data_IF_523124546797
#
_entry.id   IF_523124546797
#
_cell.length_a   1.000
_cell.length_b   1.000
_cell.length_c   1.000
_cell.angle_alpha   90.00
_cell.angle_beta   90.00
_cell.angle_gamma   90.00
#
_symmetry.space_group_name_H-M   'P 1'
#
loop_
_entity.id
_entity.type
_entity.pdbx_description
1 polymer ?
#
# COMPACT_ATOMS: atom_id res chain seq x y z
N UNK A 1 16.06 6.75 -5.65
CA UNK A 1 14.94 6.56 -4.64
C UNK A 1 13.96 7.33 -6.13
N UNK A 2 14.16 8.77 -6.22
CA UNK A 2 13.16 9.33 -6.95
C UNK A 2 12.64 8.08 -8.69
N UNK A 3 13.35 7.64 -9.49
CA UNK A 3 13.22 7.19 -10.53
C UNK A 3 12.51 5.69 -9.70
N UNK A 4 12.59 4.57 -8.72
CA UNK A 4 11.92 4.37 -8.12
C UNK A 4 10.59 4.64 -7.71
N UNK A 5 10.07 5.37 -7.01
CA UNK A 5 8.94 6.38 -6.59
C UNK A 5 8.60 6.54 -8.46
N UNK A 6 8.74 6.99 -9.47
CA UNK A 6 7.92 7.74 -10.80
C UNK A 6 7.64 6.30 -11.16
N UNK A 7 8.62 5.44 -11.31
CA UNK A 7 8.03 3.81 -11.78
C UNK A 7 7.22 3.56 -11.14
N UNK A 8 7.01 3.54 -9.53
CA UNK A 8 5.49 3.17 -8.95
C UNK A 8 4.31 4.12 -9.66
N UNK A 9 4.22 5.43 -9.80
CA UNK A 9 3.24 6.18 -10.47
C UNK A 9 3.10 5.52 -11.70
N UNK A 10 3.93 5.10 -12.40
CA UNK A 10 3.55 4.74 -13.92
C UNK A 10 2.96 3.52 -13.77
N UNK A 11 3.21 2.51 -12.98
CA UNK A 11 2.89 1.17 -12.57
C UNK A 11 1.59 1.36 -12.02
N UNK A 12 0.93 2.70 -11.51
CA UNK A 12 -0.18 2.97 -10.96
C UNK A 12 -1.30 2.87 -12.30
N UNK A 13 -1.31 3.46 -13.33
CA UNK A 13 -2.04 3.44 -14.21
C UNK A 13 -2.09 2.69 -15.30
N UNK A 14 -0.36 2.06 -15.55
CA UNK A 14 -0.27 1.42 -16.36
C UNK A 14 -0.53 0.07 -15.99
N UNK A 15 -1.10 -0.75 -15.65
CA UNK A 15 -1.36 -1.75 -14.97
C UNK A 15 -1.10 -3.14 -16.00
N UNK A 16 0.16 -4.10 -15.64
CA UNK A 16 0.25 -5.39 -16.20
C UNK A 16 0.04 -6.91 -15.11
N UNK A 17 -0.13 -7.90 -16.12
CA UNK A 17 -0.52 -9.02 -15.71
C UNK A 17 0.18 -9.55 -14.40
N UNK A 18 1.56 -9.08 -14.90
CA UNK A 18 2.57 -8.72 -13.55
C UNK A 18 3.88 -7.97 -13.30
N UNK A 19 4.24 -7.39 -11.74
CA UNK A 19 4.92 -6.50 -11.78
C UNK A 19 6.28 -6.91 -12.87
N UNK A 20 6.51 -8.40 -12.33
CA UNK A 20 8.14 -8.50 -13.73
C UNK A 20 7.48 -8.34 -15.55
N UNK A 21 6.48 -8.44 -15.65
CA UNK A 21 6.30 -7.90 -17.00
C UNK A 21 6.44 -6.61 -17.10
N UNK A 22 7.00 -5.58 -16.52
CA UNK A 22 7.30 -4.42 -16.87
C UNK A 22 8.77 -4.51 -17.51
N UNK A 23 9.43 -5.47 -17.41
CA UNK A 23 11.00 -5.82 -18.18
C UNK A 23 10.73 -7.06 -18.71
N UNK A 24 9.58 -7.09 -19.71
CA UNK A 24 9.45 -7.88 -20.67
C UNK A 24 10.09 -7.19 -22.08
N UNK A 25 10.75 -8.35 -23.02
CA UNK A 25 11.49 -7.84 -24.16
C UNK A 25 10.35 -8.07 -25.21
N UNK A 26 9.20 -8.88 -24.66
CA UNK A 26 8.23 -9.70 -25.92
C UNK A 26 7.39 -8.50 -26.41
N UNK A 27 6.99 -8.25 -27.97
CA UNK A 27 6.30 -6.99 -28.29
C UNK A 27 5.04 -6.18 -27.82
N UNK A 28 4.24 -7.62 -27.19
CA UNK A 28 2.88 -6.52 -27.21
C UNK A 28 2.74 -6.83 -25.09
N UNK A 29 4.28 -6.92 -24.32
CA UNK A 29 4.10 -6.55 -22.98
C UNK A 29 5.43 -5.40 -22.67
N UNK A 30 6.22 -5.56 -24.02
CA UNK A 30 7.16 -4.59 -23.58
C UNK A 30 7.41 -2.72 -23.18
N UNK A 31 7.53 -2.86 -22.05
CA UNK A 31 7.46 -1.01 -21.58
C UNK A 31 9.08 -0.53 -21.45
N UNK A 32 9.26 0.12 -22.89
CA UNK A 32 10.66 0.52 -23.12
C UNK A 32 10.62 1.38 -21.87
N UNK A 33 10.34 2.91 -21.77
CA UNK A 33 9.99 3.57 -20.71
C UNK A 33 10.89 3.08 -19.32
N UNK A 34 9.97 1.85 -18.76
CA UNK A 34 10.17 1.71 -17.12
C UNK A 34 11.71 0.55 -17.60
N UNK A 35 12.16 -0.28 -18.69
CA UNK A 35 12.64 -1.34 -18.63
C UNK A 35 14.05 -0.04 -18.70
N UNK A 36 14.05 1.26 -19.42
CA UNK A 36 15.39 1.88 -19.28
C UNK A 36 15.73 2.41 -18.34
N UNK A 37 15.17 2.84 -17.30
CA UNK A 37 14.81 3.80 -16.16
C UNK A 37 15.93 2.48 -15.41
N UNK A 38 15.46 1.67 -14.84
CA UNK A 38 15.92 0.98 -13.87
C UNK A 38 15.85 -0.67 -14.02
N UNK A 39 17.39 -1.39 -13.43
CA UNK A 39 17.41 -2.95 -14.12
C UNK A 39 16.07 -3.79 -12.61
N UNK A 40 15.31 -4.28 -13.44
CA UNK A 40 14.54 -5.35 -12.55
C UNK A 40 15.04 -5.76 -10.99
N UNK A 41 15.95 -6.20 -11.22
CA UNK A 41 17.12 -6.44 -10.04
C UNK A 41 17.13 -5.78 -8.84
N UNK A 42 17.23 -4.49 -9.27
CA UNK A 42 17.83 -3.03 -8.72
C UNK A 42 16.27 -2.50 -8.12
N UNK A 43 15.07 -2.70 -8.85
CA UNK A 43 13.80 -2.28 -8.68
C UNK A 43 13.63 -3.52 -7.49
N UNK A 44 13.45 -4.45 -7.40
CA UNK A 44 13.23 -5.28 -6.83
C UNK A 44 14.13 -5.49 -5.22
N UNK A 45 14.94 -5.25 -5.40
CA UNK A 45 16.00 -4.76 -4.39
C UNK A 45 15.81 -3.81 -3.47
N UNK A 46 15.30 -2.84 -3.97
CA UNK A 46 15.13 -1.51 -3.42
C UNK A 46 13.97 -1.47 -2.85
N UNK A 47 12.35 -2.47 -3.37
CA UNK A 47 11.27 -3.11 -2.87
C UNK A 47 11.36 -3.79 -1.55
N UNK A 48 12.15 -4.92 -1.39
CA UNK A 48 12.15 -5.63 -0.62
C UNK A 48 13.26 -4.69 0.91
N UNK A 49 13.98 -3.76 0.33
CA UNK A 49 14.66 -3.65 1.48
C UNK A 49 14.12 -2.15 1.80
N UNK A 50 13.39 -1.73 1.38
CA UNK A 50 12.48 -0.11 1.34
C UNK A 50 12.05 0.09 3.28
N UNK A 51 12.36 0.84 3.87
CA UNK A 51 12.31 1.04 5.67
C UNK A 51 12.33 2.57 5.78
N UNK A 52 11.43 2.75 6.26
CA UNK A 52 11.18 4.37 6.96
C UNK A 52 11.58 4.35 8.39
N UNK A 53 12.00 3.67 9.37
CA UNK A 53 12.33 3.52 11.01
C UNK A 53 13.11 2.95 10.49
N UNK A 54 14.02 3.33 12.05
CA UNK A 54 15.33 2.26 12.44
C UNK A 54 14.82 1.27 13.16
N UNK A 55 14.86 -0.16 12.94
CA UNK A 55 14.16 -1.05 14.01
C UNK A 55 15.11 -1.20 15.22
N UNK A 56 15.54 -0.65 15.79
CA UNK A 56 16.73 -0.54 16.77
C UNK A 56 15.58 -0.04 17.68
N UNK A 57 15.25 1.17 17.64
CA UNK A 57 14.36 2.08 18.50
C UNK A 57 12.73 1.20 18.75
N UNK A 58 12.50 0.65 17.99
CA UNK A 58 11.64 -0.16 18.51
C UNK A 58 10.72 -0.39 20.04
N UNK A 59 9.48 0.18 20.44
CA UNK A 59 9.54 -0.12 21.75
C UNK A 59 8.54 -1.36 21.77
N UNK A 60 8.72 -2.31 23.08
CA UNK A 60 8.14 -3.66 23.30
C UNK A 60 6.55 -3.25 23.08
N UNK A 61 5.91 -4.56 23.11
CA UNK A 61 4.81 -4.46 22.86
C UNK A 61 3.25 -4.61 23.91
N UNK A 62 4.14 -4.43 24.48
CA UNK A 62 3.75 -4.28 26.21
C UNK A 62 4.05 -2.94 27.09
N UNK A 63 4.36 -1.73 26.34
CA UNK A 63 4.96 -0.35 26.57
C UNK A 63 3.72 0.39 26.07
N UNK A 64 3.33 1.61 26.97
CA UNK A 64 2.10 2.57 26.65
C UNK A 64 2.96 3.06 25.58
N UNK A 65 3.44 3.21 25.32
CA UNK A 65 4.21 3.86 23.90
C UNK A 65 4.41 3.27 22.80
N UNK A 66 3.91 2.17 22.23
CA UNK A 66 3.83 1.07 21.56
C UNK A 66 3.20 1.64 20.42
N UNK A 67 3.88 2.02 19.04
CA UNK A 67 3.02 2.25 17.86
C UNK A 67 2.87 1.49 17.07
N UNK A 68 1.81 0.31 16.75
CA UNK A 68 1.63 -0.66 16.19
C UNK A 68 1.91 -0.20 14.24
N UNK A 69 1.78 1.23 14.02
CA UNK A 69 2.42 1.57 12.67
C UNK A 69 3.17 2.07 12.98
N UNK A 70 4.33 2.23 14.09
CA UNK A 70 5.80 2.92 14.26
C UNK A 70 6.63 3.07 12.84
N UNK A 71 6.34 1.71 12.00
CA UNK A 71 6.98 1.09 10.62
C UNK A 71 7.05 2.57 9.33
N UNK A 72 5.71 2.71 9.45
CA UNK A 72 5.22 3.77 8.58
C UNK A 72 4.71 5.13 8.89
N UNK A 73 4.99 5.44 10.54
CA UNK A 73 4.35 6.80 11.42
C UNK A 73 5.21 7.62 10.48
N UNK A 74 6.86 7.64 10.20
CA UNK A 74 7.61 8.64 9.42
C UNK A 74 6.90 9.41 8.50
N UNK A 75 6.48 8.62 7.54
CA UNK A 75 6.07 8.58 6.00
C UNK A 75 4.26 9.58 6.55
N UNK A 76 3.34 8.90 7.54
CA UNK A 76 2.20 9.52 7.61
C UNK A 76 2.54 10.52 8.17
N UNK A 77 3.07 10.72 9.03
CA UNK A 77 3.22 12.58 9.43
C UNK A 77 4.47 13.29 8.70
N UNK A 78 4.82 12.59 7.33
CA UNK A 78 5.47 13.83 6.27
C UNK A 78 4.05 13.82 5.50
N UNK A 79 3.38 13.02 4.89
CA UNK A 79 2.41 13.70 4.45
C UNK A 79 1.00 14.11 4.95
N UNK A 80 1.04 13.94 5.95
CA UNK A 80 -0.50 14.89 6.97
C UNK A 80 0.36 16.23 7.12
N UNK A 81 1.49 16.55 7.10
CA UNK A 81 2.40 17.87 7.34
C UNK A 81 1.83 18.43 5.69
N UNK A 82 2.64 17.48 5.14
CA UNK A 82 2.66 18.29 3.91
C UNK A 82 0.89 18.77 2.96
N UNK A 83 -0.18 18.06 3.39
CA UNK A 83 -1.11 18.13 2.72
C UNK A 83 -1.99 19.24 3.48
N UNK A 84 -1.85 19.64 5.00
CA UNK A 84 -1.91 20.30 5.54
C UNK A 84 -1.76 21.78 5.21
N UNK A 85 -0.12 21.70 5.00
CA UNK A 85 0.08 22.62 4.56
C UNK A 85 -0.16 23.08 3.21
N UNK A 86 -0.66 22.35 2.17
CA UNK A 86 -0.74 22.98 0.97
C UNK A 86 -2.65 23.00 0.78
N UNK A 87 -3.42 22.66 1.69
CA UNK A 87 -4.97 22.72 1.80
C UNK A 87 -5.16 24.40 2.37
N UNK A 88 -6.19 24.44 1.27
CA UNK A 88 -6.99 25.74 1.80
C UNK A 88 -8.16 25.29 1.87
N UNK A 89 -8.45 25.20 3.33
CA UNK A 89 -9.58 24.54 3.79
C UNK A 89 -11.34 25.54 3.32
N UNK A 90 -12.33 24.36 3.20
CA UNK A 90 -13.37 25.22 2.57
C UNK A 90 -14.51 24.75 3.78
N UNK A 91 -15.49 25.76 4.13
CA UNK A 91 -16.68 25.48 5.20
C UNK A 91 -17.20 23.93 4.98
N UNK A 92 -17.52 23.39 3.88
CA UNK A 92 -18.01 22.15 3.38
C UNK A 92 -17.04 20.91 3.35
N UNK A 93 -17.14 19.91 4.37
CA UNK A 93 -15.88 19.29 4.71
C UNK A 93 -16.68 17.37 4.56
N UNK A 94 -16.49 16.62 4.31
CA UNK A 94 -16.89 15.18 4.19
C UNK A 94 -15.71 14.66 4.95
N UNK A 95 -16.10 13.62 5.61
CA UNK A 95 -15.16 12.63 6.55
C UNK A 95 -15.44 11.45 6.50
N UNK A 96 -15.35 10.71 5.90
CA UNK A 96 -14.96 9.05 5.74
C UNK A 96 -13.69 7.98 5.57
N UNK A 97 -14.11 6.86 5.54
CA UNK A 97 -13.24 6.23 6.38
C UNK A 97 -13.06 5.51 4.99
N UNK A 98 -11.18 5.18 4.54
CA UNK A 98 -10.82 4.56 3.09
C UNK A 98 -10.48 3.64 3.75
N UNK A 99 -10.67 2.06 2.90
CA UNK A 99 -9.88 0.55 3.27
C UNK A 99 -8.68 0.45 2.66
N UNK A 100 -7.56 -0.13 3.13
CA UNK A 100 -6.59 -0.53 1.57
C UNK A 100 -6.80 -1.87 1.85
N UNK A 101 -7.10 -2.81 0.85
CA UNK A 101 -7.15 -3.79 0.34
C UNK A 101 -5.85 -5.07 1.04
N UNK A 102 -5.55 -5.42 1.79
CA UNK A 102 -4.06 -6.31 2.11
C UNK A 102 -5.04 -7.38 2.99
N UNK A 103 -3.65 -8.66 1.96
CA UNK A 103 -4.25 -10.22 2.52
C UNK A 103 -3.08 -10.44 2.98
N UNK A 104 -2.16 -10.05 3.51
CA UNK A 104 -1.09 -10.22 4.32
C UNK A 104 -1.36 -10.56 5.87
N UNK A 105 -0.37 -11.04 6.50
CA UNK A 105 -0.73 -11.40 8.22
C UNK A 105 -0.11 -9.82 8.75
N UNK A 106 -0.97 -9.07 9.54
CA UNK A 106 -0.81 -7.99 10.18
C UNK A 106 -1.81 -7.65 10.91
N UNK A 107 -1.38 -6.97 11.94
CA UNK A 107 -2.59 -6.65 13.63
C UNK A 107 -3.20 -5.77 12.90
N UNK A 108 -3.47 -4.99 12.01
CA UNK A 108 -3.85 -3.45 11.95
C UNK A 108 -5.21 -4.11 10.99
N UNK A 109 -4.85 -5.42 9.99
CA UNK A 109 -5.80 -6.06 8.67
C UNK A 109 -7.25 -5.65 9.92
N UNK A 110 -8.34 -5.10 9.38
CA UNK A 110 -9.63 -5.43 9.88
C UNK A 110 -10.42 -6.17 8.95
N UNK A 111 -11.56 -6.68 9.24
CA UNK A 111 -12.53 -7.13 8.65
C UNK A 111 -13.97 -6.68 7.91
N UNK A 112 -13.89 -5.94 7.29
CA UNK A 112 -15.52 -5.29 7.33
C UNK A 112 -16.57 -6.60 6.59
N UNK A 113 -17.68 -6.59 7.36
CA UNK A 113 -18.50 -7.23 6.84
C UNK A 113 -20.00 -6.23 6.02
N UNK A 114 -19.61 -6.07 4.89
CA UNK A 114 -20.44 -5.20 4.52
C UNK A 114 -22.11 -6.05 4.31
N UNK A 115 -23.10 -5.38 5.10
CA UNK A 115 -24.63 -5.95 5.43
C UNK A 115 -25.04 -5.50 4.18
N UNK A 116 -24.99 -5.94 2.80
CA UNK A 116 -25.99 -5.48 1.71
C UNK A 116 -27.36 -5.39 2.61
N UNK A 117 -28.10 -5.01 2.97
CA UNK A 117 -29.68 -4.79 3.08
C UNK A 117 -29.86 -4.75 1.57
N UNK A 118 -30.58 -5.35 1.06
CA UNK A 118 -30.97 -5.90 -0.38
C UNK A 118 -30.07 -6.68 -1.27
N UNK A 119 -30.08 -7.56 -1.65
CA UNK A 119 -30.52 -8.79 -2.08
C UNK A 119 -29.82 -9.04 -3.61
N UNK A 120 -28.47 -8.01 -3.74
CA UNK A 120 -27.97 -8.02 -4.90
C UNK A 120 -26.34 -8.82 -4.24
N UNK A 121 -25.76 -9.71 -5.49
CA UNK A 121 -25.08 -11.08 -5.40
C UNK A 121 -23.91 -10.34 -6.17
N UNK A 122 -22.72 -10.85 -5.31
CA UNK A 122 -21.24 -11.34 -5.73
C UNK A 122 -20.44 -9.92 -6.81
N UNK A 123 -19.72 -9.41 -5.64
CA UNK A 123 -18.45 -8.58 -6.02
C UNK A 123 -17.69 -9.34 -5.03
N UNK A 124 -17.24 -10.17 -5.41
CA UNK A 124 -15.33 -10.84 -5.05
C UNK A 124 -15.07 -10.11 -3.82
N UNK A 125 -15.75 -10.47 -2.67
CA UNK A 125 -15.03 -10.75 -1.59
C UNK A 125 -14.97 -12.39 -1.33
N UNK A 126 -13.34 -12.73 -1.76
CA UNK A 126 -12.80 -13.84 -1.02
C UNK A 126 -13.24 -14.67 0.41
N UNK A 127 -14.49 -14.71 0.23
CA UNK A 127 -14.77 -15.68 1.59
C UNK A 127 -13.76 -16.68 1.97
N UNK A 128 -12.20 -16.09 3.03
CA UNK A 128 -11.32 -16.75 3.60
C UNK A 128 -12.84 -17.73 4.86
N UNK A 129 -12.67 -18.92 4.45
CA UNK A 129 -13.28 -19.66 6.23
C UNK A 129 -12.34 -18.49 7.25
N UNK A 130 -13.68 -18.28 8.96
CA UNK A 130 -12.86 -18.25 9.99
C UNK A 130 -12.50 -19.63 10.62
N UNK A 131 -11.19 -19.42 10.92
CA UNK A 131 -10.54 -20.76 11.86
C UNK A 131 -11.77 -20.84 12.75
N UNK A 132 -11.86 -22.13 13.00
CA UNK A 132 -12.84 -22.56 14.00
C UNK A 132 -12.16 -22.52 14.84
N UNK A 133 -12.93 -21.96 16.39
CA UNK A 133 -12.21 -21.77 17.77
C UNK A 133 -12.04 -23.19 18.46
N UNK A 134 -10.69 -23.29 18.74
CA UNK A 134 -10.52 -24.58 19.84
C UNK A 134 -11.07 -24.32 21.08
#
# INVERSE_FOLDING_TARGET
MKAFLGMNLVMGYHILPSLRDYWSTEPDMAVPFILNITPRARFEEIRRNLHFCNNKVVRDITSPDYDRAYKIQPIIDHFNTSFQNALNNTEEQSIDEHMIKFKGHNAMKQYTKINLSNGASNYGADVIPQPIPI
#
